data_IF_482922061901
#
_entry.id   IF_482922061901
#
_cell.length_a   1.000
_cell.length_b   1.000
_cell.length_c   1.000
_cell.angle_alpha   90.00
_cell.angle_beta   90.00
_cell.angle_gamma   90.00
#
_symmetry.space_group_name_H-M   'P 1'
#
loop_
_entity.id
_entity.type
_entity.pdbx_description
1 polymer ?
#
# COMPACT_ATOMS: atom_id res chain seq x y z
N UNK A 1 9.16 5.99 0.31
CA UNK A 1 9.26 4.77 -0.95
C UNK A 1 9.93 5.28 -2.42
N UNK A 2 11.46 5.13 -2.57
CA UNK A 2 12.17 5.12 -3.65
C UNK A 2 11.65 3.81 -4.59
N UNK A 3 10.63 3.49 -5.18
CA UNK A 3 10.50 3.09 -6.29
C UNK A 3 11.16 3.68 -7.43
N UNK A 4 12.61 2.85 -7.71
CA UNK A 4 13.24 3.52 -8.55
C UNK A 4 12.96 3.67 -9.71
N UNK A 5 12.84 5.17 -10.46
CA UNK A 5 12.50 5.33 -11.47
C UNK A 5 12.85 4.38 -12.92
N UNK A 6 13.63 4.20 -12.88
CA UNK A 6 14.04 2.66 -13.53
C UNK A 6 12.94 1.05 -13.59
N UNK A 7 12.94 1.37 -12.39
CA UNK A 7 11.55 -0.06 -12.24
C UNK A 7 10.08 0.35 -12.56
N UNK A 8 9.82 1.21 -12.71
CA UNK A 8 8.78 1.93 -12.93
C UNK A 8 8.66 2.54 -14.88
N UNK A 9 9.98 2.65 -15.20
CA UNK A 9 9.87 2.20 -16.61
C UNK A 9 9.88 1.05 -17.32
N UNK A 10 10.75 -0.05 -16.62
CA UNK A 10 10.93 -1.17 -16.76
C UNK A 10 9.36 -1.61 -16.81
N UNK A 11 8.31 -1.56 -15.62
CA UNK A 11 7.50 -2.14 -15.17
C UNK A 11 6.49 -1.73 -16.82
N UNK A 12 6.63 -0.30 -16.91
CA UNK A 12 5.67 0.20 -18.16
C UNK A 12 5.91 -0.63 -19.96
N UNK A 13 7.20 -0.89 -19.93
CA UNK A 13 7.96 -1.07 -21.03
C UNK A 13 6.69 -2.86 -21.45
N UNK A 14 7.08 -3.37 -20.15
CA UNK A 14 6.31 -5.08 -19.85
C UNK A 14 4.73 -4.81 -20.18
N UNK A 15 4.27 -3.87 -19.82
CA UNK A 15 2.55 -3.15 -19.53
C UNK A 15 2.50 -2.80 -21.45
N UNK A 16 3.07 -2.37 -21.81
CA UNK A 16 2.49 -1.55 -23.07
C UNK A 16 3.46 -2.57 -24.55
N UNK A 17 4.01 -3.68 -24.05
CA UNK A 17 4.82 -4.52 -25.18
C UNK A 17 3.27 -5.25 -25.79
N UNK A 18 3.46 -5.93 -27.28
CA UNK A 18 2.86 -6.27 -27.99
C UNK A 18 2.08 -7.69 -27.41
N UNK A 19 3.01 -8.79 -26.78
CA UNK A 19 2.30 -9.64 -26.17
C UNK A 19 2.75 -9.51 -24.65
N UNK A 20 1.75 -9.97 -23.94
CA UNK A 20 1.95 -9.60 -22.04
C UNK A 20 2.77 -11.53 -21.86
N UNK A 21 3.62 -10.63 -20.91
CA UNK A 21 4.67 -11.44 -20.62
C UNK A 21 4.31 -11.72 -19.33
N UNK A 22 3.54 -12.29 -18.62
CA UNK A 22 3.16 -12.61 -17.17
C UNK A 22 4.40 -12.87 -15.82
N UNK A 23 5.53 -13.52 -17.06
CA UNK A 23 6.35 -14.26 -16.31
C UNK A 23 7.44 -12.88 -15.96
N UNK A 24 8.03 -12.25 -16.97
CA UNK A 24 8.76 -11.04 -16.93
C UNK A 24 7.88 -9.82 -15.76
N UNK A 25 6.69 -9.23 -15.99
CA UNK A 25 5.92 -8.89 -15.11
C UNK A 25 5.83 -9.24 -13.70
N UNK A 26 6.16 -10.91 -13.18
CA UNK A 26 6.21 -11.41 -12.45
C UNK A 26 7.34 -11.02 -11.62
N UNK A 27 8.12 -11.46 -12.50
CA UNK A 27 10.24 -11.41 -12.44
C UNK A 27 10.49 -9.89 -11.49
N UNK A 28 10.19 -9.05 -12.66
CA UNK A 28 10.02 -7.78 -12.37
C UNK A 28 9.86 -7.21 -10.51
N UNK A 29 8.26 -7.74 -11.02
CA UNK A 29 7.18 -7.13 -9.46
C UNK A 29 7.96 -7.83 -8.17
N UNK A 30 8.96 -9.26 -8.27
CA UNK A 30 9.27 -9.68 -7.04
C UNK A 30 10.83 -9.01 -7.12
N UNK A 31 11.57 -8.57 -7.64
CA UNK A 31 12.68 -7.63 -6.98
C UNK A 31 12.47 -6.35 -6.77
N UNK A 32 11.18 -5.97 -6.90
CA UNK A 32 10.76 -4.35 -6.47
C UNK A 32 10.28 -5.02 -5.19
N UNK A 33 9.48 -5.93 -4.55
CA UNK A 33 8.93 -6.25 -3.91
C UNK A 33 9.53 -6.66 -2.52
N UNK A 34 11.49 -6.97 -2.70
CA UNK A 34 12.28 -7.55 -2.50
C UNK A 34 13.18 -6.51 -1.41
N UNK A 35 13.00 -5.42 -2.34
CA UNK A 35 13.78 -3.83 -1.77
C UNK A 35 12.26 -3.18 -1.26
N UNK A 36 11.33 -3.36 -1.45
CA UNK A 36 10.42 -2.72 -0.72
C UNK A 36 10.17 -3.59 1.12
N UNK A 37 10.75 -4.84 0.80
CA UNK A 37 10.53 -5.49 2.27
C UNK A 37 11.91 -5.33 3.40
N UNK A 38 12.72 -5.20 2.42
CA UNK A 38 13.92 -4.38 3.01
C UNK A 38 13.98 -3.30 3.98
N UNK A 39 13.55 -2.49 2.73
CA UNK A 39 13.25 -1.11 3.68
C UNK A 39 12.10 -1.09 4.89
N UNK A 40 11.10 -1.69 4.45
CA UNK A 40 9.68 -2.02 5.57
C UNK A 40 10.22 -2.73 7.01
N UNK A 41 11.90 -3.44 6.78
CA UNK A 41 11.93 -3.96 7.87
C UNK A 41 13.20 -2.87 8.57
N UNK A 42 13.97 -2.66 7.60
CA UNK A 42 14.82 -1.13 8.22
C UNK A 42 13.93 -0.16 8.56
N UNK A 43 12.80 0.11 7.97
CA UNK A 43 12.04 1.41 8.91
C UNK A 43 11.15 1.03 10.27
N UNK A 44 10.56 -0.12 10.16
CA UNK A 44 10.09 -0.84 11.31
C UNK A 44 11.65 -0.91 12.54
N UNK A 45 12.59 -0.53 12.16
CA UNK A 45 13.77 -1.19 13.15
C UNK A 45 14.06 -0.27 13.82
N UNK A 46 14.30 0.94 13.21
CA UNK A 46 14.22 2.56 13.14
C UNK A 46 12.93 3.21 14.29
N UNK A 47 11.88 2.62 13.67
CA UNK A 47 10.16 3.13 14.58
C UNK A 47 10.34 2.60 16.05
N UNK A 48 11.25 1.15 16.05
CA UNK A 48 10.99 0.44 17.47
C UNK A 48 12.15 1.23 18.47
N UNK A 49 13.32 1.43 18.01
CA UNK A 49 14.04 2.28 18.16
C UNK A 49 13.78 3.57 19.40
N UNK A 50 13.05 4.40 18.31
CA UNK A 50 12.32 5.27 18.53
C UNK A 50 11.22 5.44 19.55
N UNK A 51 10.17 4.34 19.97
CA UNK A 51 9.38 3.91 20.49
C UNK A 51 9.85 3.59 21.91
N UNK A 52 10.91 2.99 22.13
CA UNK A 52 11.96 2.91 23.22
C UNK A 52 11.83 4.13 23.81
N UNK A 53 12.69 4.85 23.19
CA UNK A 53 12.57 6.64 24.01
C UNK A 53 11.67 7.40 24.61
N UNK A 54 10.30 6.78 24.13
CA UNK A 54 8.96 7.88 24.79
C UNK A 54 8.86 7.03 26.30
N UNK A 55 8.44 8.48 27.08
CA UNK A 55 7.80 8.21 28.68
C UNK A 55 6.29 7.35 27.95
N UNK A 56 5.98 6.20 29.04
CA UNK A 56 5.03 5.91 29.64
C UNK A 56 3.43 6.39 28.93
N UNK A 57 3.63 7.98 29.02
CA UNK A 57 2.49 8.86 28.44
C UNK A 57 2.39 8.84 27.14
N UNK A 58 3.87 9.08 26.42
CA UNK A 58 3.42 9.33 25.30
C UNK A 58 3.47 7.99 24.71
N UNK A 59 3.97 6.99 24.71
CA UNK A 59 3.62 5.17 24.13
C UNK A 59 1.81 5.31 24.42
N UNK A 60 1.21 5.45 25.26
CA UNK A 60 -0.18 5.79 25.88
C UNK A 60 -0.68 6.81 24.30
N UNK A 61 -0.48 7.71 23.92
CA UNK A 61 -1.04 8.85 23.28
C UNK A 61 -0.54 8.37 22.13
N UNK A 62 0.29 7.59 21.30
CA UNK A 62 0.85 6.99 20.42
C UNK A 62 -0.30 6.06 19.98
N UNK A 63 -0.59 5.00 20.97
CA UNK A 63 -1.24 3.87 20.54
C UNK A 63 -2.83 4.57 20.79
N UNK A 64 -3.17 5.62 21.20
CA UNK A 64 -4.81 5.81 20.98
C UNK A 64 -4.47 6.43 19.77
N UNK A 65 -3.66 7.22 19.71
CA UNK A 65 -3.64 7.75 17.99
C UNK A 65 -4.05 6.95 16.84
N UNK A 66 -2.98 5.54 17.03
CA UNK A 66 -3.19 4.46 16.22
C UNK A 66 -4.58 3.83 15.96
N UNK A 67 -5.14 3.62 17.12
CA UNK A 67 -6.55 3.24 17.08
C UNK A 67 -7.49 3.93 16.69
N UNK A 68 -7.33 5.48 16.60
CA UNK A 68 -8.05 6.51 16.23
C UNK A 68 -7.68 6.01 14.19
N UNK A 69 -6.38 5.94 13.96
CA UNK A 69 -6.41 5.96 12.74
C UNK A 69 -6.77 5.04 11.57
N UNK A 70 -6.64 3.73 12.94
CA UNK A 70 -7.08 1.82 11.90
C UNK A 70 -8.55 2.42 11.77
N UNK A 71 -9.46 3.27 12.64
CA UNK A 71 -10.98 3.44 12.84
C UNK A 71 -11.27 4.03 11.40
N UNK A 72 -10.85 5.10 11.29
CA UNK A 72 -10.57 6.21 10.05
C UNK A 72 -10.55 5.72 8.70
N UNK A 73 -9.41 4.32 8.43
CA UNK A 73 -9.13 3.30 6.98
C UNK A 73 -10.11 3.02 7.22
N UNK A 74 -11.06 2.02 8.34
CA UNK A 74 -12.00 0.91 8.31
C UNK A 74 -13.08 2.07 7.52
N UNK A 75 -13.77 2.99 7.84
CA UNK A 75 -14.63 4.17 7.82
C UNK A 75 -14.43 4.01 6.15
N UNK A 76 -13.04 4.76 5.74
CA UNK A 76 -12.79 5.01 4.04
C UNK A 76 -13.37 3.82 3.55
N UNK A 77 -12.19 2.32 3.84
CA UNK A 77 -12.78 1.29 2.94
C UNK A 77 -14.04 0.33 2.94
N UNK A 78 -15.10 1.22 3.64
CA UNK A 78 -16.40 0.60 3.88
C UNK A 78 -17.37 1.77 2.70
N UNK A 79 -17.00 3.06 3.06
CA UNK A 79 -17.06 3.76 1.80
C UNK A 79 -16.77 3.57 0.29
N UNK A 80 -15.69 3.03 0.06
CA UNK A 80 -15.28 2.78 -1.30
C UNK A 80 -16.53 1.56 -1.70
N UNK A 81 -16.25 0.84 -0.74
CA UNK A 81 -17.36 -0.49 -0.89
C UNK A 81 -18.71 -0.17 -1.51
N UNK A 82 -19.36 0.81 -0.48
CA UNK A 82 -20.34 1.26 -0.96
C UNK A 82 -20.72 1.74 -2.42
N UNK A 83 -19.61 2.94 -2.96
CA UNK A 83 -19.49 3.47 -3.82
C UNK A 83 -19.37 2.74 -4.96
N UNK A 84 -18.77 1.39 -4.57
CA UNK A 84 -18.39 0.30 -5.92
C UNK A 84 -19.92 0.01 -5.92
N UNK A 85 -20.58 -0.43 -5.38
CA UNK A 85 -22.18 -0.92 -5.35
C UNK A 85 -23.12 -0.05 -5.94
N UNK A 86 -22.89 0.72 -5.99
CA UNK A 86 -23.97 2.23 -6.59
C UNK A 86 -23.58 2.30 -7.84
N UNK A 87 -22.08 2.48 -8.25
CA UNK A 87 -21.58 2.20 -9.77
C UNK A 87 -22.31 1.46 -10.42
N UNK A 88 -21.86 0.26 -10.39
CA UNK A 88 -22.30 -0.72 -10.87
C UNK A 88 -24.10 -0.99 -10.76
N UNK A 89 -24.74 -0.97 -9.81
CA UNK A 89 -26.00 -0.60 -10.35
C UNK A 89 -26.68 0.41 -10.61
N UNK A 90 -26.16 1.43 -11.16
CA UNK A 90 -26.44 2.56 -12.36
C UNK A 90 -26.10 1.93 -13.44
N UNK A 91 -25.15 1.37 -14.15
CA UNK A 91 -24.62 0.75 -15.51
C UNK A 91 -25.74 -0.13 -15.81
N UNK A 92 -26.31 -0.99 -14.49
CA UNK A 92 -26.97 -2.06 -15.09
C UNK A 92 -28.86 -1.65 -15.36
N UNK A 93 -29.32 -0.42 -15.13
CA UNK A 93 -30.39 -0.21 -15.36
C UNK A 93 -30.69 0.94 -16.31
N UNK A 94 -29.40 0.77 -17.37
CA UNK A 94 -29.47 1.49 -18.89
C UNK A 94 -29.25 0.74 -20.04
N UNK A 95 -29.77 -0.66 -19.87
CA UNK A 95 -29.55 -1.45 -20.90
C UNK A 95 -31.11 -1.93 -21.09
#
# INVERSE_FOLDING_TARGET
PVVHIDDIAALHELVTADQFNEAAIREKAEVIARVQVEQQVEMARVQNQMFQLLTPAQQSALQQNYQRRLNELRQFSNLQSASSLQAVSSTSSNQ
#
